data_IF_737614963997
#
_entry.id   IF_737614963997
#
_cell.length_a   1.000
_cell.length_b   1.000
_cell.length_c   1.000
_cell.angle_alpha   90.00
_cell.angle_beta   90.00
_cell.angle_gamma   90.00
#
_symmetry.space_group_name_H-M   'P 1'
#
loop_
_entity.id
_entity.type
_entity.pdbx_description
1 polymer ?
#
# COMPACT_ATOMS: atom_id res chain seq x y z
N UNK A 1 72.10 48.16 38.71
CA UNK A 1 70.70 48.00 38.30
C UNK A 1 69.71 47.44 37.27
N UNK A 2 70.53 47.38 36.02
CA UNK A 2 69.79 46.46 35.10
C UNK A 2 69.54 44.68 35.39
N UNK A 3 70.31 43.97 36.22
CA UNK A 3 70.53 42.74 35.75
C UNK A 3 69.12 42.52 37.43
N UNK A 4 68.72 43.10 37.64
CA UNK A 4 67.95 42.89 38.60
C UNK A 4 66.92 42.98 38.03
N UNK A 5 66.29 44.09 37.02
CA UNK A 5 64.96 44.28 36.34
C UNK A 5 65.19 42.89 35.19
N UNK A 6 65.78 42.40 34.63
CA UNK A 6 65.84 41.67 33.39
C UNK A 6 65.50 40.44 34.60
N UNK A 7 66.07 39.64 35.63
CA UNK A 7 65.42 38.92 36.39
C UNK A 7 64.36 38.81 36.77
N UNK A 8 63.87 40.06 37.11
CA UNK A 8 62.70 40.27 37.52
C UNK A 8 61.50 39.96 36.81
N UNK A 9 61.56 40.23 35.81
CA UNK A 9 60.90 40.25 34.34
C UNK A 9 61.02 38.38 33.49
N UNK A 10 61.78 38.25 33.71
CA UNK A 10 62.40 36.76 33.37
C UNK A 10 61.33 35.34 34.52
N UNK A 11 61.29 35.68 35.78
CA UNK A 11 60.59 35.65 36.59
C UNK A 11 58.76 35.32 36.89
N UNK A 12 58.63 37.22 35.86
CA UNK A 12 57.49 37.29 35.40
C UNK A 12 56.85 36.37 34.28
N UNK A 13 57.59 35.61 33.68
CA UNK A 13 57.62 35.67 32.46
C UNK A 13 57.43 34.05 32.51
N UNK A 14 57.95 33.18 33.09
CA UNK A 14 57.64 32.08 33.79
C UNK A 14 56.58 31.73 34.38
N UNK A 15 56.52 32.90 35.63
CA UNK A 15 55.22 32.42 36.04
C UNK A 15 54.08 32.70 34.68
N UNK A 16 53.84 33.53 33.85
CA UNK A 16 52.52 33.70 32.69
C UNK A 16 52.66 31.98 31.63
N UNK A 17 54.81 31.28 31.84
CA UNK A 17 54.29 30.28 30.80
C UNK A 17 53.24 29.20 31.39
N UNK A 18 53.52 29.74 32.86
CA UNK A 18 52.98 28.16 34.21
C UNK A 18 51.67 28.10 33.57
N UNK A 19 51.62 29.61 33.72
CA UNK A 19 49.84 29.60 33.78
C UNK A 19 49.54 29.16 32.78
N UNK A 20 50.07 29.82 31.44
CA UNK A 20 49.31 29.43 30.45
C UNK A 20 49.51 27.67 30.22
N UNK A 21 50.43 26.97 30.51
CA UNK A 21 50.44 25.48 30.42
C UNK A 21 49.54 24.83 31.24
N UNK A 22 49.07 25.51 32.39
CA UNK A 22 47.69 24.88 33.43
C UNK A 22 46.33 25.22 32.34
N UNK A 23 46.31 26.08 31.90
CA UNK A 23 45.43 26.85 31.28
C UNK A 23 45.57 25.68 29.79
N UNK A 24 46.01 25.47 28.97
CA UNK A 24 46.56 24.79 27.84
C UNK A 24 45.84 23.19 28.49
N UNK A 25 46.12 23.36 29.59
CA UNK A 25 46.06 21.65 30.07
C UNK A 25 45.06 21.20 30.56
N UNK A 26 43.77 22.00 31.41
CA UNK A 26 42.77 22.42 31.98
C UNK A 26 41.71 22.21 30.54
N UNK A 27 42.03 23.07 29.66
CA UNK A 27 41.38 22.89 28.25
C UNK A 27 41.10 21.90 27.50
N UNK A 28 42.25 21.00 27.44
CA UNK A 28 42.71 19.99 26.45
C UNK A 28 42.28 19.10 27.45
N UNK A 29 42.07 18.79 28.81
CA UNK A 29 40.92 17.80 29.56
C UNK A 29 39.64 18.11 29.15
N UNK A 30 39.65 19.32 29.08
CA UNK A 30 37.69 19.61 28.53
C UNK A 30 37.47 19.46 27.19
N UNK A 31 37.94 19.42 26.46
CA UNK A 31 37.79 19.18 24.72
C UNK A 31 37.40 17.84 24.85
N UNK A 32 37.58 16.60 25.50
CA UNK A 32 36.95 15.24 24.99
C UNK A 32 35.40 15.23 25.48
N UNK A 33 35.09 15.94 26.49
CA UNK A 33 33.76 15.82 27.13
C UNK A 33 33.15 16.99 26.33
N UNK A 34 33.26 17.82 25.63
CA UNK A 34 32.34 18.52 24.59
C UNK A 34 32.22 17.90 23.22
N UNK A 35 33.08 17.11 22.73
CA UNK A 35 33.36 16.42 21.79
C UNK A 35 32.07 15.12 21.70
N UNK A 36 32.02 14.59 23.18
CA UNK A 36 31.17 13.81 23.83
C UNK A 36 29.99 14.28 23.97
N UNK A 37 30.03 15.36 23.83
CA UNK A 37 28.43 15.83 24.09
C UNK A 37 27.66 16.31 22.97
N UNK A 38 29.05 17.17 21.56
CA UNK A 38 28.50 17.27 20.38
C UNK A 38 27.99 15.88 19.45
N UNK A 39 28.39 14.89 20.08
CA UNK A 39 28.37 13.37 19.85
C UNK A 39 26.52 12.90 20.31
N UNK A 40 26.55 13.24 21.45
CA UNK A 40 25.45 12.56 22.16
C UNK A 40 24.37 14.07 21.91
N UNK A 41 24.46 14.62 21.36
CA UNK A 41 23.33 15.75 20.34
C UNK A 41 23.83 15.22 18.67
N UNK A 42 22.54 14.48 18.36
CA UNK A 42 22.68 14.07 17.34
C UNK A 42 22.60 15.29 16.61
N UNK A 43 23.96 15.18 15.63
CA UNK A 43 24.00 16.75 14.31
C UNK A 43 22.65 16.92 13.96
N UNK A 44 21.77 18.27 14.80
CA UNK A 44 21.05 18.50 14.24
C UNK A 44 20.95 18.67 12.51
N UNK A 45 21.86 18.34 12.06
CA UNK A 45 21.95 18.76 10.40
C UNK A 45 21.87 17.24 10.17
N UNK A 46 21.91 15.77 10.77
CA UNK A 46 21.68 14.12 10.60
C UNK A 46 20.28 14.24 10.83
N UNK A 47 19.57 14.40 11.82
CA UNK A 47 18.02 14.90 12.10
C UNK A 47 17.67 15.67 10.97
N UNK A 48 18.01 16.69 10.58
CA UNK A 48 16.90 17.77 9.46
C UNK A 48 17.61 16.79 7.96
N UNK A 49 18.36 16.10 7.87
CA UNK A 49 18.41 15.50 6.42
C UNK A 49 17.59 14.05 6.83
N UNK A 50 17.44 13.36 7.86
CA UNK A 50 16.76 12.27 7.55
C UNK A 50 15.00 12.59 8.03
N UNK A 51 14.79 13.83 8.25
CA UNK A 51 13.39 14.65 7.79
C UNK A 51 13.09 14.72 6.69
N UNK A 52 14.56 14.92 5.90
CA UNK A 52 14.53 15.55 4.35
C UNK A 52 13.99 14.07 3.82
N UNK A 53 14.76 13.54 3.84
CA UNK A 53 14.54 11.97 3.39
C UNK A 53 12.90 11.22 3.44
N UNK A 54 12.38 11.39 4.60
CA UNK A 54 11.03 11.10 5.00
C UNK A 54 10.11 11.35 3.85
N UNK A 55 10.59 13.13 4.23
CA UNK A 55 9.46 13.83 3.53
C UNK A 55 9.47 13.74 1.97
N UNK A 56 10.36 13.54 1.57
CA UNK A 56 11.01 12.77 0.09
C UNK A 56 10.28 11.66 -0.05
N UNK A 57 10.19 10.19 0.70
CA UNK A 57 9.63 8.77 0.66
C UNK A 57 7.92 9.19 0.75
N UNK A 58 7.62 10.72 1.89
CA UNK A 58 6.16 10.36 1.90
C UNK A 58 5.26 11.23 0.83
N UNK A 59 6.16 12.21 0.17
CA UNK A 59 5.52 12.66 -1.12
C UNK A 59 5.31 12.09 -1.89
N UNK A 60 6.82 10.88 -2.22
CA UNK A 60 6.39 10.03 -3.54
C UNK A 60 5.87 8.84 -3.32
N UNK A 61 5.26 8.83 -2.45
CA UNK A 61 4.20 7.10 -1.57
C UNK A 61 2.29 7.90 -2.33
N UNK A 62 2.46 9.88 -1.51
CA UNK A 62 1.47 10.17 -1.54
C UNK A 62 1.19 10.33 -3.26
N UNK A 63 2.34 10.94 -4.13
CA UNK A 63 1.79 10.87 -5.44
C UNK A 63 1.63 9.71 -6.31
N UNK A 64 1.94 8.20 -5.44
CA UNK A 64 1.80 7.44 -6.22
C UNK A 64 0.15 6.32 -6.12
N UNK A 65 -0.38 7.34 -4.82
CA UNK A 65 -1.52 6.60 -4.15
C UNK A 65 -2.26 7.77 -4.93
N UNK A 66 -1.92 9.13 -5.17
CA UNK A 66 -2.75 9.90 -5.97
C UNK A 66 -3.38 9.23 -7.41
N UNK A 67 -2.26 8.67 -7.93
CA UNK A 67 -2.31 8.36 -9.51
C UNK A 67 -3.18 6.93 -9.15
N UNK A 68 -2.68 6.09 -7.90
CA UNK A 68 -3.83 5.16 -7.95
C UNK A 68 -5.40 4.94 -7.70
N UNK A 69 -5.86 6.57 -7.12
CA UNK A 69 -7.42 6.81 -6.81
C UNK A 69 -7.79 7.52 -8.24
N UNK A 70 -6.75 7.85 -9.14
CA UNK A 70 -7.27 8.14 -10.36
C UNK A 70 -7.89 7.29 -11.12
N UNK A 71 -6.94 6.64 -11.15
CA UNK A 71 -7.08 5.30 -11.87
C UNK A 71 -8.08 4.48 -11.61
N UNK A 72 -8.43 4.07 -10.42
CA UNK A 72 -9.44 3.55 -9.95
C UNK A 72 -10.75 4.66 -9.81
N UNK A 73 -10.82 5.53 -9.59
CA UNK A 73 -12.08 6.46 -10.04
C UNK A 73 -12.23 6.16 -11.26
N UNK A 74 -11.52 5.96 -12.12
CA UNK A 74 -12.08 5.98 -13.97
C UNK A 74 -12.58 4.50 -13.93
N UNK A 75 -11.88 3.24 -13.36
CA UNK A 75 -12.60 2.43 -13.56
C UNK A 75 -14.00 2.27 -12.86
N UNK A 76 -13.97 2.81 -11.79
CA UNK A 76 -15.67 2.83 -10.84
C UNK A 76 -16.63 3.88 -12.05
N UNK A 77 -16.18 4.66 -12.47
CA UNK A 77 -16.87 5.36 -13.64
C UNK A 77 -17.47 4.43 -14.88
N UNK A 78 -16.29 4.25 -15.08
CA UNK A 78 -16.45 3.18 -16.32
C UNK A 78 -17.79 1.84 -16.12
N UNK A 79 -17.46 1.44 -14.73
CA UNK A 79 -18.67 0.19 -14.11
C UNK A 79 -19.89 0.84 -14.30
N UNK A 80 -19.94 2.01 -13.56
CA UNK A 80 -21.47 2.64 -13.19
C UNK A 80 -21.73 2.53 -14.58
N UNK A 81 -21.17 3.70 -15.28
CA UNK A 81 -21.63 3.75 -16.90
C UNK A 81 -22.13 2.46 -17.54
N UNK A 82 -21.49 1.54 -17.32
CA UNK A 82 -21.68 0.31 -17.99
C UNK A 82 -23.08 -0.06 -17.54
N UNK A 83 -23.20 -0.20 -15.99
CA UNK A 83 -24.48 -0.73 -15.30
C UNK A 83 -25.44 -0.19 -15.73
N UNK A 84 -25.43 1.28 -15.86
CA UNK A 84 -26.47 2.01 -16.23
C UNK A 84 -26.83 2.04 -17.48
N UNK A 85 -26.04 2.04 -18.39
CA UNK A 85 -26.83 1.49 -19.83
C UNK A 85 -27.23 -0.28 -20.49
N UNK A 86 -26.53 -0.78 -19.47
CA UNK A 86 -27.11 -2.17 -19.76
C UNK A 86 -28.46 -2.44 -18.56
N UNK A 87 -29.08 -1.41 -18.57
CA UNK A 87 -30.23 -1.65 -17.96
C UNK A 87 -30.58 -2.70 -16.97
N UNK A 88 -29.27 -2.91 -16.06
CA UNK A 88 -29.65 -4.05 -14.83
C UNK A 88 -30.97 -3.08 -14.30
N UNK A 89 -32.05 -2.88 -14.59
CA UNK A 89 -32.88 -2.22 -13.75
C UNK A 89 -34.13 -3.20 -13.19
N UNK A 90 -33.65 -3.09 -11.47
CA UNK A 90 -34.70 -4.26 -11.02
C UNK A 90 -36.40 -4.87 -11.96
N UNK A 91 -36.26 -5.12 -13.08
CA UNK A 91 -37.03 -5.35 -14.23
C UNK A 91 -38.85 -6.27 -12.74
N UNK A 92 -39.70 -5.92 -12.57
CA UNK A 92 -40.36 -7.20 -11.55
C UNK A 92 -40.65 -8.27 -12.87
N UNK A 93 -40.12 -8.27 -14.27
CA UNK A 93 -40.56 -9.10 -15.35
C UNK A 93 -39.47 -9.74 -15.04
N UNK A 94 -39.72 -11.36 -14.81
CA UNK A 94 -38.60 -11.97 -14.37
C UNK A 94 -37.98 -12.93 -15.94
N UNK A 95 -39.02 -12.56 -16.57
CA UNK A 95 -38.64 -13.37 -18.73
C UNK A 95 -37.84 -11.77 -19.53
N UNK A 96 -37.33 -10.48 -18.67
CA UNK A 96 -36.28 -9.96 -19.26
C UNK A 96 -34.74 -10.62 -18.85
N UNK A 97 -33.94 -11.14 -19.91
CA UNK A 97 -32.72 -11.65 -19.38
C UNK A 97 -32.16 -10.66 -20.17
N UNK A 98 -32.14 -9.29 -19.37
CA UNK A 98 -30.93 -8.49 -19.83
C UNK A 98 -29.63 -8.26 -19.30
N UNK A 99 -29.33 -9.19 -18.34
CA UNK A 99 -27.97 -9.60 -17.98
C UNK A 99 -27.45 -10.22 -18.96
N UNK A 100 -28.01 -11.33 -19.63
CA UNK A 100 -27.43 -11.64 -20.81
C UNK A 100 -27.25 -11.61 -21.83
N UNK A 101 -27.17 -10.10 -22.06
CA UNK A 101 -26.56 -9.44 -23.08
C UNK A 101 -25.95 -8.15 -22.57
N UNK A 102 -25.41 -8.28 -21.72
CA UNK A 102 -24.17 -7.41 -21.28
C UNK A 102 -23.13 -7.36 -21.95
N UNK A 103 -22.49 -6.45 -22.81
CA UNK A 103 -21.39 -6.44 -23.43
C UNK A 103 -20.34 -6.08 -22.63
N UNK A 104 -19.13 -7.30 -22.59
CA UNK A 104 -18.20 -6.34 -21.64
C UNK A 104 -17.17 -5.67 -22.17
N UNK A 105 -16.88 -4.58 -21.81
CA UNK A 105 -16.19 -3.59 -21.97
C UNK A 105 -14.61 -3.84 -22.63
N UNK A 106 -13.86 -3.00 -23.06
CA UNK A 106 -12.75 -2.89 -23.88
C UNK A 106 -11.63 -3.23 -23.20
N UNK A 107 -11.58 -1.95 -21.62
CA UNK A 107 -10.93 -1.97 -20.65
C UNK A 107 -10.49 -3.77 -20.10
N UNK A 108 -9.01 -4.20 -20.00
CA UNK A 108 -9.05 -5.59 -19.56
C UNK A 108 -9.01 -5.40 -18.09
N UNK A 109 -9.12 -4.68 -16.95
CA UNK A 109 -9.08 -4.42 -15.66
C UNK A 109 -11.17 -4.43 -15.79
N UNK A 110 -11.94 -3.36 -16.55
CA UNK A 110 -13.45 -3.75 -16.50
C UNK A 110 -13.92 -5.06 -16.55
N UNK A 111 -13.14 -5.15 -18.41
CA UNK A 111 -13.50 -6.56 -18.64
C UNK A 111 -13.39 -7.93 -17.35
N UNK A 112 -12.58 -8.19 -16.38
CA UNK A 112 -12.37 -8.83 -15.78
C UNK A 112 -13.29 -9.14 -14.96
N UNK A 113 -13.67 -7.40 -14.44
CA UNK A 113 -14.85 -7.16 -13.21
C UNK A 113 -16.32 -7.51 -14.04
N UNK A 114 -16.44 -7.46 -15.04
CA UNK A 114 -17.46 -7.82 -15.38
C UNK A 114 -17.96 -9.10 -15.81
N UNK A 115 -16.70 -10.19 -16.14
CA UNK A 115 -17.07 -11.55 -16.32
C UNK A 115 -17.07 -11.75 -15.21
N UNK A 116 -16.54 -11.46 -13.88
CA UNK A 116 -17.05 -12.10 -12.27
C UNK A 116 -18.72 -11.63 -12.01
N UNK A 117 -18.89 -11.12 -12.69
CA UNK A 117 -19.92 -10.21 -12.39
C UNK A 117 -21.34 -11.01 -12.76
N UNK A 118 -20.79 -11.09 -14.24
CA UNK A 118 -21.99 -12.12 -14.88
C UNK A 118 -22.23 -13.27 -14.32
N UNK A 119 -20.83 -13.91 -14.16
CA UNK A 119 -20.70 -15.25 -13.48
C UNK A 119 -21.24 -15.53 -12.16
N UNK A 120 -21.35 -14.36 -10.96
CA UNK A 120 -21.66 -14.34 -9.57
C UNK A 120 -23.57 -14.72 -10.02
N UNK A 121 -23.73 -13.54 -10.68
CA UNK A 121 -25.75 -13.63 -11.40
C UNK A 121 -25.87 -14.74 -11.54
N UNK A 122 -25.26 -15.97 -12.77
CA UNK A 122 -25.23 -17.19 -13.29
C UNK A 122 -25.88 -17.51 -12.21
N UNK A 123 -24.50 -17.74 -11.63
CA UNK A 123 -24.70 -18.81 -10.17
C UNK A 123 -26.08 -18.01 -9.13
N UNK A 124 -26.49 -17.23 -9.17
CA UNK A 124 -27.00 -16.93 -7.99
C UNK A 124 -28.40 -16.87 -8.59
N UNK A 125 -28.84 -17.19 -10.01
CA UNK A 125 -29.97 -16.45 -10.99
C UNK A 125 -30.33 -18.80 -11.46
N UNK A 126 -29.29 -19.54 -10.68
CA UNK A 126 -29.14 -20.70 -11.48
C UNK A 126 -30.61 -21.52 -10.92
N UNK A 127 -31.51 -21.38 -9.77
CA UNK A 127 -32.38 -22.43 -9.65
C UNK A 127 -33.29 -21.72 -9.81
N UNK A 128 -33.87 -20.17 -10.09
CA UNK A 128 -34.98 -19.85 -10.60
C UNK A 128 -35.12 -20.18 -12.19
N UNK A 129 -33.67 -20.37 -13.14
CA UNK A 129 -33.88 -20.64 -14.22
C UNK A 129 -33.96 -22.45 -14.74
N UNK A 130 -33.67 -23.08 -14.00
CA UNK A 130 -33.68 -24.53 -13.65
C UNK A 130 -35.31 -24.34 -13.50
N UNK A 131 -36.09 -24.38 -12.48
CA UNK A 131 -37.34 -24.58 -12.30
C UNK A 131 -38.16 -23.69 -13.71
N UNK A 132 -38.07 -22.64 -14.36
CA UNK A 132 -38.82 -22.05 -15.01
C UNK A 132 -38.55 -23.31 -16.36
N UNK A 133 -37.75 -24.11 -16.79
CA UNK A 133 -36.92 -24.75 -17.27
C UNK A 133 -37.65 -26.35 -16.93
N UNK A 134 -38.65 -26.48 -15.78
CA UNK A 134 -39.38 -27.63 -15.01
C UNK A 134 -38.41 -28.68 -14.90
N UNK A 135 -37.14 -28.12 -14.67
CA UNK A 135 -35.67 -28.97 -13.94
C UNK A 135 -35.81 -28.78 -12.04
N UNK A 136 -35.60 -30.21 -11.43
CA UNK A 136 -35.84 -30.31 -9.80
C UNK A 136 -34.99 -29.00 -9.32
N UNK A 137 -35.58 -28.26 -8.40
CA UNK A 137 -34.16 -28.02 -7.68
C UNK A 137 -32.89 -28.33 -7.38
N UNK A 138 -32.19 -28.09 -7.39
CA UNK A 138 -30.44 -28.34 -6.89
C UNK A 138 -30.26 -29.05 -5.45
N UNK A 139 -31.09 -28.72 -4.63
CA UNK A 139 -30.88 -29.73 -3.08
C UNK A 139 -31.94 -31.03 -2.87
N UNK A 140 -32.66 -31.34 -4.63
CA UNK A 140 -34.00 -32.40 -4.59
C UNK A 140 -32.62 -33.25 -5.06
N UNK A 141 -32.06 -33.88 -4.32
CA UNK A 141 -31.44 -35.28 -4.23
C UNK A 141 -32.28 -36.23 -4.77
N UNK A 142 -33.41 -36.29 -4.00
CA UNK A 142 -34.24 -37.61 -3.75
C UNK A 142 -34.78 -37.82 -5.36
N UNK A 143 -35.08 -36.41 -6.69
CA UNK A 143 -35.10 -37.23 -7.59
C UNK A 143 -34.24 -37.55 -9.04
N UNK A 144 -33.25 -36.84 -8.34
CA UNK A 144 -31.72 -36.85 -9.77
C UNK A 144 -31.18 -38.34 -9.97
N UNK A 145 -31.41 -38.92 -8.83
CA UNK A 145 -31.19 -40.59 -8.75
C UNK A 145 -31.87 -41.79 -9.09
N UNK A 146 -32.99 -41.35 -9.72
CA UNK A 146 -34.04 -42.25 -10.06
C UNK A 146 -34.70 -42.26 -11.58
N UNK A 147 -33.81 -41.91 -12.48
CA UNK A 147 -34.26 -41.63 -14.00
C UNK A 147 -33.33 -42.11 -14.81
N UNK A 148 -31.95 -42.84 -14.34
CA UNK A 148 -30.91 -43.11 -15.17
C UNK A 148 -30.96 -45.17 -14.96
N UNK A 149 -32.08 -45.47 -15.36
CA UNK A 149 -31.91 -47.08 -16.05
C UNK A 149 -30.84 -47.11 -17.45
N UNK A 150 -29.23 -47.62 -17.16
CA UNK A 150 -28.30 -47.67 -18.34
C UNK A 150 -28.71 -49.53 -17.98
N UNK A 151 -29.15 -49.64 -18.71
CA UNK A 151 -29.35 -51.17 -20.05
C UNK A 151 -28.18 -50.78 -20.69
N UNK A 152 -27.11 -51.86 -20.10
CA UNK A 152 -26.17 -52.54 -21.16
C UNK A 152 -26.76 -53.62 -21.89
N UNK A 153 -27.21 -53.24 -23.14
CA UNK A 153 -27.50 -54.37 -23.96
C UNK A 153 -26.11 -55.60 -24.12
N UNK A 154 -26.05 -56.53 -23.43
CA UNK A 154 -24.98 -57.82 -23.80
C UNK A 154 -24.97 -58.12 -24.84
N UNK A 155 -25.52 -57.85 -25.85
CA UNK A 155 -25.15 -58.15 -26.75
C UNK A 155 -24.01 -57.50 -27.59
N UNK A 156 -22.54 -57.61 -27.27
CA UNK A 156 -21.52 -57.72 -27.93
C UNK A 156 -21.57 -58.15 -29.00
N UNK A 157 -20.61 -57.25 -29.68
CA UNK A 157 -19.74 -57.55 -31.08
C UNK A 157 -18.81 -58.47 -30.83
#
# INVERSE_FOLDING_TARGET
MIAYREQKEMSGLEGTIRQLEHIRSVLHKSIPTRLARSLLLLAWHEVARSLADLRMLSESQNQALKAQLVEHEALVREMYHWTDTYHIKPSLDHNRTLWRHASLLNDPATRKLGKEWITEHMFHNTDAIFHQYGFPPRDSFEYLLHDFNFTFDDNGY
#
